data_IF_318584868141
#
_entry.id   IF_318584868141
#
_cell.length_a   1.000
_cell.length_b   1.000
_cell.length_c   1.000
_cell.angle_alpha   90.00
_cell.angle_beta   90.00
_cell.angle_gamma   90.00
#
_symmetry.space_group_name_H-M   'P 1'
#
loop_
_entity.id
_entity.type
_entity.pdbx_description
1 polymer ?
#
# COMPACT_ATOMS: atom_id res chain seq x y z
N UNK A 1 -17.40 8.24 -6.40
CA UNK A 1 -16.60 8.54 -5.10
C UNK A 1 -15.19 8.48 -5.01
N UNK A 2 -14.28 9.57 -4.93
CA UNK A 2 -13.11 9.14 -4.87
C UNK A 2 -12.93 8.66 -3.43
N UNK A 3 -11.95 8.10 -3.07
CA UNK A 3 -11.36 7.30 -1.99
C UNK A 3 -10.28 7.69 -2.10
N UNK A 4 -9.25 8.43 -1.05
CA UNK A 4 -8.52 9.19 -1.03
C UNK A 4 -7.67 8.52 0.14
N UNK A 5 -6.28 8.18 -0.09
CA UNK A 5 -5.40 6.93 0.77
C UNK A 5 -4.42 8.10 1.36
N UNK A 6 -4.65 7.97 2.52
CA UNK A 6 -3.17 9.18 3.15
C UNK A 6 -2.31 8.67 3.97
N UNK A 7 -0.56 8.54 3.68
CA UNK A 7 0.09 7.65 4.18
C UNK A 7 0.60 8.33 5.27
N UNK A 8 0.26 7.92 6.39
CA UNK A 8 1.44 8.78 7.71
C UNK A 8 2.49 8.21 7.89
N UNK A 9 3.33 9.21 8.35
CA UNK A 9 4.44 8.69 8.68
C UNK A 9 5.48 9.39 9.94
N UNK A 10 5.21 9.35 11.20
CA UNK A 10 5.55 10.18 11.40
C UNK A 10 5.03 11.77 12.07
N UNK A 11 3.49 11.43 11.92
CA UNK A 11 2.56 12.43 12.39
C UNK A 11 2.00 12.85 10.95
N UNK A 12 3.12 12.91 10.16
CA UNK A 12 2.89 13.75 8.57
C UNK A 12 2.40 12.71 7.82
N UNK A 13 1.86 12.96 6.77
CA UNK A 13 1.07 12.63 5.70
C UNK A 13 2.31 12.66 4.71
N UNK A 14 3.08 11.75 4.29
CA UNK A 14 3.82 11.67 3.50
C UNK A 14 3.49 11.15 1.82
N UNK A 15 2.49 10.59 1.59
CA UNK A 15 1.78 10.14 0.42
C UNK A 15 0.24 10.35 0.47
N UNK A 16 -0.56 10.61 -0.46
CA UNK A 16 -1.54 10.27 -0.30
C UNK A 16 -2.04 10.29 -1.83
N UNK A 17 -3.62 9.93 -2.39
CA UNK A 17 -4.11 9.47 -3.71
C UNK A 17 -5.10 8.35 -3.41
N UNK A 18 -5.08 7.91 -4.55
CA UNK A 18 -6.52 7.41 -4.47
C UNK A 18 -5.15 5.94 -4.38
N UNK A 19 -5.62 4.13 -4.67
CA UNK A 19 -4.76 3.15 -4.42
C UNK A 19 -4.00 2.96 -6.00
N UNK A 20 -4.87 3.82 -6.88
CA UNK A 20 -3.68 3.25 -7.95
C UNK A 20 -3.13 4.26 -8.36
N UNK A 21 -2.72 4.94 -8.01
CA UNK A 21 -2.00 6.95 -7.63
C UNK A 21 -1.23 5.79 -6.91
N UNK A 22 -1.15 5.70 -6.08
CA UNK A 22 -0.10 5.22 -5.18
C UNK A 22 0.75 4.18 -5.22
N UNK A 23 0.18 3.13 -6.00
CA UNK A 23 0.42 2.03 -6.31
C UNK A 23 1.37 2.62 -8.00
N UNK A 24 1.05 3.24 -8.26
CA UNK A 24 1.68 3.77 -9.61
C UNK A 24 2.93 4.76 -9.13
N UNK A 25 2.86 5.25 -8.13
CA UNK A 25 3.95 6.01 -7.24
C UNK A 25 5.17 4.73 -6.96
N UNK A 26 4.88 4.18 -6.52
CA UNK A 26 5.79 3.33 -5.92
C UNK A 26 6.52 3.66 -5.43
N UNK A 27 5.70 3.88 -4.03
CA UNK A 27 6.37 4.53 -2.69
C UNK A 27 5.97 3.45 -1.95
N UNK A 28 5.51 3.97 -0.59
CA UNK A 28 5.50 3.17 1.04
C UNK A 28 4.11 2.96 0.57
N UNK A 29 3.24 3.39 0.10
CA UNK A 29 2.15 2.73 0.40
C UNK A 29 1.93 1.08 -0.75
N UNK A 30 2.78 1.33 -1.88
CA UNK A 30 3.04 0.38 -2.75
C UNK A 30 3.84 -0.39 -1.98
N UNK A 31 4.48 -0.22 -1.31
CA UNK A 31 5.90 -1.47 -1.05
C UNK A 31 5.04 -2.06 0.13
N UNK A 32 4.04 -1.54 0.97
CA UNK A 32 3.71 -1.92 2.01
C UNK A 32 2.49 -2.48 1.67
N UNK A 33 1.81 -2.42 0.56
CA UNK A 33 0.58 -2.88 0.13
C UNK A 33 1.25 -4.50 -0.56
N UNK A 34 2.44 -4.10 -1.47
CA UNK A 34 2.77 -5.41 -1.91
C UNK A 34 3.41 -6.55 -0.67
N UNK A 35 3.52 -6.05 0.50
CA UNK A 35 4.59 -6.74 1.54
C UNK A 35 3.14 -7.49 2.15
N UNK A 36 2.24 -6.73 2.25
CA UNK A 36 0.82 -7.68 2.59
C UNK A 36 0.29 -8.58 1.64
N UNK A 37 0.07 -8.16 0.84
CA UNK A 37 -0.25 -9.31 -0.58
C UNK A 37 0.64 -10.40 -0.32
N UNK A 38 1.62 -9.98 -0.28
CA UNK A 38 2.58 -11.44 -0.40
C UNK A 38 2.40 -12.45 0.94
N UNK A 39 2.30 -11.65 1.75
CA UNK A 39 1.70 -12.68 3.08
C UNK A 39 0.75 -13.57 2.83
N UNK A 40 -0.26 -12.28 2.48
CA UNK A 40 -1.37 -13.17 2.41
C UNK A 40 -1.70 -14.21 1.56
N UNK A 41 -1.15 -13.50 0.32
CA UNK A 41 -1.26 -14.85 -0.14
C UNK A 41 -0.01 -15.67 -0.75
N UNK A 42 1.03 -16.19 0.12
CA UNK A 42 1.85 -16.78 0.47
C UNK A 42 1.13 -18.46 0.32
N UNK A 43 1.79 -18.92 -0.66
CA UNK A 43 0.93 -19.89 -1.28
C UNK A 43 2.02 -20.73 -0.58
N UNK A 44 3.16 -20.71 0.40
CA UNK A 44 3.76 -21.66 0.89
C UNK A 44 2.58 -22.23 1.81
N UNK A 45 1.92 -21.58 2.71
CA UNK A 45 1.45 -21.55 3.60
C UNK A 45 0.46 -22.56 3.42
N UNK A 46 0.10 -22.91 1.81
CA UNK A 46 -0.89 -23.69 1.26
C UNK A 46 -0.32 -24.65 0.94
N UNK A 47 0.37 -25.22 2.09
CA UNK A 47 0.86 -26.34 1.56
C UNK A 47 0.19 -27.90 1.51
#
# INVERSE_FOLDING_TARGET
AADRIHVLDHGEVVESGSHDELMARGGRYATMFTLQASAYLDPDEVP
#
